data_IF_740729204910
#
_entry.id   IF_740729204910
#
_cell.length_a   1.000
_cell.length_b   1.000
_cell.length_c   1.000
_cell.angle_alpha   90.00
_cell.angle_beta   90.00
_cell.angle_gamma   90.00
#
_symmetry.space_group_name_H-M   'P 1'
#
loop_
_entity.id
_entity.type
_entity.pdbx_description
1 polymer ?
#
# COMPACT_ATOMS: atom_id res chain seq x y z
N UNK A 1 2.40 -21.44 20.51
CA UNK A 1 1.53 -20.59 20.09
C UNK A 1 2.02 -20.71 18.48
N UNK A 2 1.24 -20.94 17.38
CA UNK A 2 1.48 -20.33 15.81
C UNK A 2 1.18 -19.06 16.08
N UNK A 3 1.45 -18.03 15.20
CA UNK A 3 1.19 -16.84 14.68
C UNK A 3 1.32 -16.15 13.73
N UNK A 4 0.26 -16.22 12.86
CA UNK A 4 0.68 -15.37 11.20
C UNK A 4 0.68 -14.23 11.00
N UNK A 5 1.13 -13.61 9.77
CA UNK A 5 0.74 -12.22 9.92
C UNK A 5 1.24 -12.42 8.08
N UNK A 6 0.54 -11.13 7.34
CA UNK A 6 0.58 -11.04 5.97
C UNK A 6 1.27 -9.72 5.53
N UNK A 7 1.75 -9.80 4.24
CA UNK A 7 1.98 -8.18 3.54
C UNK A 7 1.59 -9.07 1.94
N UNK A 8 1.62 -6.98 1.60
CA UNK A 8 1.39 -7.15 0.23
C UNK A 8 2.43 -6.24 -0.47
N UNK A 9 2.78 -6.50 -2.06
CA UNK A 9 3.32 -5.99 -2.55
C UNK A 9 2.68 -4.56 -3.06
N UNK A 10 3.60 -3.70 -3.28
CA UNK A 10 3.00 -1.85 -4.04
C UNK A 10 2.07 -2.03 -5.03
N UNK A 11 1.75 -3.37 -5.84
CA UNK A 11 0.79 -3.26 -7.00
C UNK A 11 -0.62 -4.53 -6.35
N UNK A 12 -0.53 -4.65 -5.02
CA UNK A 12 -1.63 -4.82 -4.17
C UNK A 12 -3.34 -3.66 -4.40
N UNK A 13 -4.02 -4.39 -5.02
CA UNK A 13 -5.12 -3.54 -5.21
C UNK A 13 -4.86 -2.22 -3.10
N UNK A 14 -4.84 -2.58 -2.56
CA UNK A 14 -5.02 -2.05 -0.92
C UNK A 14 -3.77 -1.41 -1.36
N UNK A 15 -2.69 -1.30 -1.42
CA UNK A 15 -1.57 -0.53 -1.49
C UNK A 15 -1.51 0.77 -2.73
N UNK A 16 -2.25 -0.24 -3.87
CA UNK A 16 -2.36 0.80 -5.12
C UNK A 16 -3.30 1.92 -4.44
N UNK A 17 -4.73 1.70 -4.35
CA UNK A 17 -5.05 2.53 -3.56
C UNK A 17 -4.79 3.78 -1.88
N UNK A 18 -3.89 3.33 -1.69
CA UNK A 18 -3.55 3.86 -0.29
C UNK A 18 -1.91 5.27 -1.25
N UNK A 19 -1.36 4.01 -2.21
CA UNK A 19 -0.26 5.13 -2.80
C UNK A 19 -1.22 5.94 -3.84
N UNK A 20 -2.11 5.87 -4.52
CA UNK A 20 -3.00 7.04 -4.61
C UNK A 20 -3.11 8.37 -3.98
N UNK A 21 -4.03 7.88 -3.38
CA UNK A 21 -4.39 8.51 -2.14
C UNK A 21 -3.65 9.48 -1.78
N UNK A 22 -2.23 8.74 -1.53
CA UNK A 22 -0.98 9.65 -0.77
C UNK A 22 -0.47 10.23 -1.70
N UNK A 23 -0.37 10.31 -3.01
CA UNK A 23 0.02 10.62 -3.63
C UNK A 23 -0.79 12.26 -4.47
N UNK A 24 -2.26 11.99 -4.23
CA UNK A 24 -3.13 13.17 -4.28
C UNK A 24 -3.15 14.34 -3.05
N UNK A 25 -2.77 13.34 -1.58
CA UNK A 25 -2.47 14.43 -0.70
C UNK A 25 -1.07 15.75 -0.89
N UNK A 26 -0.24 14.30 -1.28
CA UNK A 26 1.52 15.23 -1.84
C UNK A 26 1.27 16.20 -2.67
N UNK A 27 0.47 16.03 -4.17
CA UNK A 27 0.71 17.00 -4.91
C UNK A 27 -0.21 18.04 -4.47
N UNK A 28 -1.11 17.76 -3.53
CA UNK A 28 -1.86 19.14 -3.32
C UNK A 28 -0.80 20.16 -2.33
N UNK A 29 -0.52 19.07 -0.94
CA UNK A 29 0.42 19.82 -0.25
C UNK A 29 1.69 20.49 -0.57
N UNK A 30 2.64 20.07 -1.98
CA UNK A 30 3.27 20.49 -2.38
C UNK A 30 2.90 21.52 -2.76
N UNK A 31 1.55 22.46 -3.40
CA UNK A 31 1.09 23.94 -3.81
C UNK A 31 0.89 24.94 -2.70
N UNK A 32 -0.03 24.12 -1.62
CA UNK A 32 -0.68 24.76 -0.46
C UNK A 32 -0.72 23.88 0.35
N UNK A 33 0.32 24.01 1.28
CA UNK A 33 0.68 23.28 2.57
C UNK A 33 -0.26 23.83 3.63
N UNK A 34 -1.58 24.41 3.59
CA UNK A 34 -2.58 24.31 4.47
C UNK A 34 -3.88 23.47 4.26
N UNK A 35 -3.59 22.87 3.06
CA UNK A 35 -4.66 22.02 2.20
C UNK A 35 -5.20 20.84 3.66
N UNK A 36 -6.38 20.40 3.51
CA UNK A 36 -7.44 19.63 4.14
C UNK A 36 -7.82 18.52 2.77
N UNK A 37 -7.36 17.51 3.23
CA UNK A 37 -7.53 16.13 1.95
C UNK A 37 -8.06 15.14 2.95
N UNK A 38 -9.30 14.72 2.48
CA UNK A 38 -9.98 13.54 3.19
C UNK A 38 -10.36 12.70 1.60
N UNK A 39 -9.27 12.14 1.04
CA UNK A 39 -9.26 11.45 -0.34
C UNK A 39 -8.68 9.92 -0.26
N UNK A 40 -9.94 9.07 -0.19
CA UNK A 40 -10.32 8.15 -0.38
C UNK A 40 -10.50 7.25 -1.92
N UNK A 41 -9.34 6.14 -1.95
CA UNK A 41 -9.36 5.58 -4.01
C UNK A 41 -10.13 3.86 -3.64
N UNK A 42 -10.55 3.79 -4.26
CA UNK A 42 -11.26 2.23 -4.63
C UNK A 42 -10.40 1.48 -5.81
N UNK A 43 -9.62 0.14 -6.09
CA UNK A 43 -9.17 0.32 -7.36
C UNK A 43 -9.97 -1.16 -7.36
N UNK A 44 -10.20 -1.47 -9.12
CA UNK A 44 -11.07 -2.49 -9.80
C UNK A 44 -9.81 -2.98 -10.30
N UNK A 45 -10.31 -4.26 -11.32
CA UNK A 45 -9.99 -4.46 -12.72
C UNK A 45 -10.56 -2.96 -13.72
N UNK A 46 -9.08 -2.57 -14.05
CA UNK A 46 -9.24 -1.75 -15.25
C UNK A 46 -9.77 -0.23 -15.00
N UNK A 47 -10.69 -0.10 -13.42
CA UNK A 47 -10.82 0.69 -12.80
C UNK A 47 -10.26 1.61 -11.93
N UNK A 48 -9.79 2.61 -11.56
CA UNK A 48 -9.88 3.68 -10.39
C UNK A 48 -11.01 4.76 -10.22
N UNK A 49 -11.50 4.93 -8.59
CA UNK A 49 -12.44 5.56 -8.37
C UNK A 49 -11.55 6.71 -6.89
N UNK A 50 -11.53 7.79 -7.38
CA UNK A 50 -10.96 9.09 -6.22
C UNK A 50 -12.37 9.71 -5.84
N UNK A 51 -12.98 9.33 -4.58
CA UNK A 51 -13.55 10.51 -3.84
C UNK A 51 -13.42 10.65 -2.50
N UNK A 52 -14.19 12.06 -2.17
CA UNK A 52 -14.17 12.15 -0.49
C UNK A 52 -14.14 14.03 -0.63
N UNK A 53 -13.28 14.24 0.08
CA UNK A 53 -13.64 15.66 0.53
C UNK A 53 -12.50 16.42 0.63
N UNK A 54 -12.03 18.00 0.13
CA UNK A 54 -10.96 18.17 0.08
C UNK A 54 -11.49 19.63 0.22
N UNK A 55 -10.23 20.76 1.04
CA UNK A 55 -10.01 22.02 1.02
C UNK A 55 -8.67 22.36 0.66
N UNK A 56 -8.88 22.85 -0.27
CA UNK A 56 -7.51 23.83 -0.95
C UNK A 56 -7.30 24.56 -2.02
N UNK A 57 -6.22 25.20 -2.23
CA UNK A 57 -5.84 25.88 -3.30
C UNK A 57 -5.24 25.70 -4.24
N UNK A 58 -4.56 24.93 -4.13
CA UNK A 58 -3.92 23.62 -4.82
C UNK A 58 -4.83 23.06 -6.50
N UNK A 59 -4.42 23.70 -7.51
CA UNK A 59 -4.56 23.58 -8.98
C UNK A 59 -3.92 21.65 -9.31
N UNK A 60 -4.72 20.29 -8.92
CA UNK A 60 -4.21 19.00 -9.38
C UNK A 60 -4.57 18.60 -10.63
N UNK A 61 -3.89 18.47 -11.56
CA UNK A 61 -4.03 17.22 -12.56
C UNK A 61 -4.51 15.54 -12.08
N UNK A 62 -5.11 15.16 -11.32
CA UNK A 62 -5.75 14.35 -10.42
C UNK A 62 -5.25 13.20 -11.40
N UNK A 63 -6.25 13.15 -12.52
CA UNK A 63 -5.91 12.19 -13.89
C UNK A 63 -4.68 11.78 -13.82
N UNK A 64 -3.88 12.82 -14.00
CA UNK A 64 -2.26 12.30 -14.74
C UNK A 64 -1.68 11.66 -12.86
N UNK A 65 -1.89 12.21 -11.94
CA UNK A 65 -1.27 11.62 -10.37
C UNK A 65 -1.81 10.44 -10.25
N UNK A 66 -2.73 9.92 -10.92
CA UNK A 66 -3.03 8.41 -10.78
C UNK A 66 -2.55 7.68 -11.71
N UNK A 67 -2.83 7.84 -12.94
CA UNK A 67 -2.13 7.27 -14.24
C UNK A 67 -0.16 7.67 -13.62
N UNK A 68 0.15 8.13 -13.38
CA UNK A 68 1.59 7.94 -12.88
C UNK A 68 2.11 7.22 -11.88
N UNK A 69 1.34 7.29 -10.97
CA UNK A 69 1.31 6.30 -9.41
C UNK A 69 1.23 4.84 -10.08
N UNK A 70 0.10 4.75 -11.08
CA UNK A 70 -0.08 3.10 -11.47
C UNK A 70 0.90 2.82 -12.48
N UNK A 71 1.58 3.41 -13.20
CA UNK A 71 2.74 3.14 -14.27
C UNK A 71 4.05 2.95 -13.15
N UNK A 72 4.54 3.77 -11.96
CA UNK A 72 5.74 3.84 -11.09
C UNK A 72 5.18 2.27 -9.98
N UNK A 73 3.84 1.87 -10.36
CA UNK A 73 4.36 0.57 -9.88
C UNK A 73 4.53 -0.47 -10.75
N UNK A 74 4.39 -0.04 -11.76
CA UNK A 74 4.53 -1.02 -12.90
C UNK A 74 3.32 -2.08 -13.34
N UNK A 75 2.18 -1.31 -13.75
CA UNK A 75 1.42 -1.84 -14.60
C UNK A 75 1.34 -0.93 -15.93
N UNK A 76 1.84 -1.36 -16.34
CA UNK A 76 2.53 -1.22 -17.89
C UNK A 76 1.79 -1.64 -19.30
N UNK A 77 0.81 -2.87 -19.23
CA UNK A 77 0.33 -3.22 -20.06
C UNK A 77 -0.93 -3.85 -19.85
N UNK A 78 -2.10 -3.83 -20.47
CA UNK A 78 -3.32 -3.86 -20.77
C UNK A 78 -3.27 -5.69 -20.23
N UNK A 79 -2.59 -6.55 -20.64
CA UNK A 79 -2.72 -7.72 -20.57
C UNK A 79 -2.41 -8.07 -18.89
N UNK A 80 -2.16 -7.55 -18.05
CA UNK A 80 -1.57 -7.14 -16.82
C UNK A 80 -3.23 -7.06 -15.92
N UNK A 81 -4.67 -7.10 -16.93
CA UNK A 81 -5.43 -6.71 -16.15
C UNK A 81 -5.72 -5.45 -15.74
N UNK A 82 -5.20 -4.62 -15.18
CA UNK A 82 -5.12 -2.92 -15.05
C UNK A 82 -3.50 -2.47 -15.77
N UNK A 83 -3.51 -0.90 -16.27
CA UNK A 83 -2.78 -0.54 -17.04
C UNK A 83 -3.15 1.54 -16.76
N UNK A 84 -1.80 1.79 -16.71
CA UNK A 84 -1.85 3.12 -16.38
C UNK A 84 -2.45 4.13 -17.49
N UNK A 85 -2.62 3.49 -19.01
CA UNK A 85 -2.35 4.81 -19.83
C UNK A 85 -3.76 4.38 -20.51
N UNK A 86 -4.94 3.11 -19.77
CA UNK A 86 -5.85 2.77 -20.30
C UNK A 86 -7.23 2.50 -19.13
N UNK A 87 -6.63 2.62 -18.04
CA UNK A 87 -7.73 2.35 -16.80
C UNK A 87 -8.99 3.59 -16.92
N UNK A 88 -9.89 3.83 -16.61
CA UNK A 88 -11.09 4.24 -16.29
C UNK A 88 -10.43 4.73 -14.85
N UNK A 89 -10.36 6.40 -15.02
CA UNK A 89 -10.41 7.03 -13.86
C UNK A 89 -11.39 7.99 -13.44
N UNK A 90 -11.89 7.34 -12.06
CA UNK A 90 -13.34 8.60 -12.02
C UNK A 90 -12.85 9.58 -10.43
N UNK A 91 -13.45 10.41 -10.51
CA UNK A 91 -12.97 11.37 -9.83
C UNK A 91 -14.48 12.40 -9.21
N UNK A 92 -14.78 12.04 -7.77
CA UNK A 92 -15.87 12.62 -6.93
C UNK A 92 -15.26 13.09 -6.15
N UNK A 93 -14.68 14.35 -5.55
CA UNK A 93 -14.13 14.93 -4.98
C UNK A 93 -14.77 16.35 -4.57
N UNK A 94 -15.21 16.12 -3.56
CA UNK A 94 -16.57 18.12 -3.33
C UNK A 94 -15.41 18.88 -2.50
N UNK A 95 -16.37 19.82 -1.69
CA UNK A 95 -15.67 20.73 -0.42
C UNK A 95 -16.52 20.26 0.16
N UNK A 96 -15.33 20.22 1.64
CA UNK A 96 -15.24 20.17 2.92
C UNK A 96 -17.14 20.77 3.45
N UNK A 97 -17.92 19.96 4.41
CA UNK A 97 -18.96 20.53 5.02
C UNK A 97 -18.59 21.54 5.78
N UNK A 98 -19.15 23.01 5.82
CA UNK A 98 -18.97 24.13 6.49
C UNK A 98 -19.37 23.06 8.01
N UNK A 99 -20.30 22.35 8.42
CA UNK A 99 -20.05 21.88 9.98
C UNK A 99 -19.02 21.45 9.99
N UNK A 100 -18.33 20.57 9.63
CA UNK A 100 -16.81 19.91 9.95
C UNK A 100 -15.96 21.35 10.01
N UNK A 101 -15.69 22.08 9.09
CA UNK A 101 -15.39 22.90 8.79
C UNK A 101 -15.00 24.13 10.34
N UNK A 102 -16.09 24.23 10.83
CA UNK A 102 -16.12 24.98 12.27
C UNK A 102 -15.33 24.52 13.56
N UNK A 103 -14.93 22.54 13.40
CA UNK A 103 -14.09 22.12 14.04
C UNK A 103 -12.60 22.45 13.85
N UNK A 104 -12.24 22.79 12.79
CA UNK A 104 -11.14 22.22 12.29
C UNK A 104 -10.65 23.92 12.03
N UNK A 105 -11.57 24.76 11.29
CA UNK A 105 -10.61 26.29 11.22
C UNK A 105 -10.15 27.13 12.50
N UNK A 106 -9.16 27.65 12.40
CA UNK A 106 -8.78 28.50 13.34
C UNK A 106 -9.32 30.15 13.45
N UNK A 107 -10.09 30.04 14.84
CA UNK A 107 -10.71 30.98 15.23
C UNK A 107 -12.51 31.15 14.77
N UNK A 108 -12.53 30.07 14.16
CA UNK A 108 -14.02 29.43 14.01
C UNK A 108 -14.87 28.75 15.05
N UNK A 109 -15.76 28.66 15.31
CA UNK A 109 -16.70 28.13 15.83
C UNK A 109 -16.40 28.17 17.67
N UNK A 110 -16.21 27.07 18.29
CA UNK A 110 -16.48 27.44 19.88
C UNK A 110 -14.68 27.29 20.47
N UNK A 111 -14.05 26.99 19.88
CA UNK A 111 -12.57 26.96 19.85
C UNK A 111 -11.58 27.96 19.01
N UNK A 112 -10.71 28.52 19.94
CA UNK A 112 -9.88 29.19 18.93
C UNK A 112 -8.84 28.76 18.20
N UNK A 113 -7.98 27.95 18.87
CA UNK A 113 -6.90 27.11 18.41
C UNK A 113 -7.67 25.95 17.21
N UNK A 114 -6.60 25.35 16.15
CA UNK A 114 -7.11 24.48 15.22
C UNK A 114 -7.28 23.15 15.88
N UNK A 115 -8.32 22.63 15.40
CA UNK A 115 -8.86 21.13 15.75
C UNK A 115 -8.30 20.05 15.02
N UNK A 116 -8.54 19.09 15.39
CA UNK A 116 -7.72 17.63 14.61
C UNK A 116 -8.97 17.34 12.96
N UNK A 117 -9.64 18.02 13.18
CA UNK A 117 -10.53 17.23 11.66
C UNK A 117 -11.65 16.61 12.17
N UNK A 118 -10.66 15.40 12.80
CA UNK A 118 -11.53 14.41 13.42
C UNK A 118 -11.60 13.36 14.22
N UNK A 119 -12.24 13.03 15.20
CA UNK A 119 -11.49 12.07 16.36
C UNK A 119 -10.88 11.21 16.44
N UNK A 120 -10.06 10.67 17.22
CA UNK A 120 -9.02 9.90 17.21
C UNK A 120 -8.73 9.08 18.35
N UNK A 121 -8.04 7.94 18.37
CA UNK A 121 -7.69 6.81 18.95
C UNK A 121 -6.26 6.13 18.53
N UNK A 122 -4.89 6.31 19.08
CA UNK A 122 -4.12 5.40 18.69
C UNK A 122 -3.79 4.40 19.74
N UNK A 123 -3.45 3.44 19.31
CA UNK A 123 -2.26 2.10 19.57
C UNK A 123 -1.09 2.14 19.27
N UNK A 124 -0.31 2.36 20.32
CA UNK A 124 1.36 1.71 20.08
C UNK A 124 2.23 0.95 20.87
N UNK A 125 2.79 -0.09 19.53
CA UNK A 125 3.03 -1.74 20.30
C UNK A 125 4.82 -2.08 19.44
N UNK A 126 5.32 -2.04 20.35
CA UNK A 126 7.33 -2.76 19.56
C UNK A 126 7.28 -3.55 20.73
N UNK A 127 8.29 -4.63 20.07
CA UNK A 127 9.18 -5.92 20.98
C UNK A 127 10.45 -5.32 20.10
N UNK A 128 11.34 -6.51 21.29
CA UNK A 128 12.19 -6.84 20.96
C UNK A 128 12.83 -7.85 19.97
N UNK A 129 12.26 -8.79 19.29
CA UNK A 129 11.99 -9.68 18.72
C UNK A 129 12.87 -9.66 16.94
N UNK A 130 12.80 -8.27 16.58
CA UNK A 130 13.34 -7.81 15.74
C UNK A 130 14.21 -6.61 15.40
N UNK A 131 15.70 -6.09 15.17
CA UNK A 131 16.24 -4.77 15.20
C UNK A 131 15.41 -3.59 14.72
N UNK A 132 14.34 -4.03 13.88
CA UNK A 132 13.23 -2.47 14.04
C UNK A 132 12.42 -2.77 14.65
N UNK A 133 12.11 -3.13 16.18
CA UNK A 133 11.45 -3.30 17.32
C UNK A 133 10.07 -4.09 16.67
N UNK A 134 10.08 -4.36 15.53
CA UNK A 134 8.57 -5.32 15.54
C UNK A 134 8.63 -6.90 15.10
N UNK A 135 7.17 -7.46 15.25
CA UNK A 135 7.23 -8.83 15.66
C UNK A 135 7.59 -9.30 14.80
N UNK A 136 8.19 -10.39 14.86
CA UNK A 136 9.02 -11.29 14.25
C UNK A 136 8.05 -11.87 12.20
N UNK A 137 6.83 -12.42 13.09
CA UNK A 137 6.14 -12.56 11.79
C UNK A 137 5.97 -11.40 10.53
N UNK A 138 5.15 -10.04 11.11
CA UNK A 138 4.89 -9.45 10.11
C UNK A 138 6.28 -8.89 9.38
N UNK A 139 7.13 -8.77 10.55
CA UNK A 139 8.82 -8.03 9.81
C UNK A 139 9.41 -8.92 8.78
N UNK A 140 9.13 -10.61 8.61
CA UNK A 140 9.42 -11.25 7.58
C UNK A 140 8.82 -11.05 6.40
N UNK A 141 7.11 -11.08 6.92
CA UNK A 141 6.45 -10.76 5.64
C UNK A 141 6.19 -9.67 4.98
N UNK A 142 6.95 -8.12 5.44
CA UNK A 142 7.12 -7.34 4.87
C UNK A 142 8.49 -7.91 4.15
N UNK A 143 9.47 -8.20 4.66
CA UNK A 143 10.94 -8.57 3.96
C UNK A 143 10.65 -9.26 2.68
N UNK A 144 9.56 -10.32 2.76
CA UNK A 144 9.13 -11.07 1.56
C UNK A 144 8.81 -10.29 0.25
N UNK A 145 7.79 -9.36 0.61
CA UNK A 145 6.74 -8.92 -0.22
C UNK A 145 8.17 -7.72 -0.83
N UNK A 146 8.84 -7.13 -0.18
CA UNK A 146 10.08 -6.28 -0.63
C UNK A 146 11.04 -6.62 -1.23
N UNK A 147 11.02 -7.94 -0.96
CA UNK A 147 12.25 -9.01 -1.83
C UNK A 147 11.51 -9.37 -3.07
N UNK A 148 10.11 -9.91 -3.22
CA UNK A 148 9.44 -10.19 -3.89
C UNK A 148 9.52 -9.02 -5.35
N UNK A 149 9.25 -7.80 -4.94
CA UNK A 149 8.76 -6.44 -5.67
C UNK A 149 10.48 -6.22 -6.28
N UNK A 150 11.63 -6.23 -5.43
CA UNK A 150 12.89 -6.30 -6.03
C UNK A 150 13.54 -6.98 -7.24
N UNK A 151 12.75 -8.46 -7.15
CA UNK A 151 13.32 -9.28 -8.41
C UNK A 151 13.05 -9.21 -9.46
N UNK A 152 11.23 -8.72 -9.39
CA UNK A 152 10.37 -8.46 -10.69
C UNK A 152 11.17 -6.85 -11.13
N UNK A 153 11.64 -5.79 -10.57
CA UNK A 153 12.07 -4.77 -11.31
C UNK A 153 13.28 -4.67 -11.54
N UNK A 154 14.23 -5.66 -10.95
CA UNK A 154 15.68 -5.77 -10.96
C UNK A 154 15.82 -6.77 -12.25
N UNK A 155 14.59 -7.67 -13.06
CA UNK A 155 14.31 -8.22 -14.00
C UNK A 155 15.08 -9.67 -13.60
N UNK A 156 15.34 -10.40 -12.29
CA UNK A 156 15.89 -11.83 -11.61
C UNK A 156 14.78 -12.71 -12.43
N UNK A 157 13.17 -11.88 -12.04
CA UNK A 157 12.27 -12.53 -12.48
C UNK A 157 10.92 -11.60 -13.57
N UNK A 158 11.90 -11.20 -14.46
CA UNK A 158 10.68 -10.34 -15.39
C UNK A 158 9.54 -10.76 -15.95
N UNK A 159 9.06 -12.12 -15.27
CA UNK A 159 7.63 -12.90 -15.73
C UNK A 159 6.67 -12.32 -14.53
N UNK A 160 7.38 -11.78 -13.40
CA UNK A 160 6.43 -11.26 -12.24
C UNK A 160 5.54 -10.14 -12.61
N UNK A 161 4.62 -9.66 -11.81
CA UNK A 161 3.60 -8.55 -12.42
C UNK A 161 3.55 -8.40 -10.69
N UNK A 162 2.57 -6.76 -10.87
CA UNK A 162 3.03 -6.13 -9.48
C UNK A 162 2.49 -6.88 -8.32
N UNK A 163 0.98 -7.26 -8.50
CA UNK A 163 0.63 -8.05 -7.28
C UNK A 163 0.96 -9.41 -6.89
N UNK A 164 1.44 -9.25 -5.65
CA UNK A 164 1.76 -10.37 -4.69
C UNK A 164 1.43 -10.14 -2.99
N UNK A 165 1.36 -11.13 -2.51
CA UNK A 165 1.61 -11.57 -0.99
C UNK A 165 2.01 -12.74 -0.51
N UNK A 166 2.27 -12.21 0.87
CA UNK A 166 3.18 -13.08 1.11
C UNK A 166 2.56 -13.24 2.79
N UNK A 167 2.73 -14.29 3.50
CA UNK A 167 2.40 -14.70 4.78
C UNK A 167 3.44 -15.34 5.41
N UNK A 168 3.74 -15.11 6.22
CA UNK A 168 4.81 -16.26 7.29
C UNK A 168 3.96 -16.80 8.81
N UNK A 169 4.01 -17.43 9.30
CA UNK A 169 3.13 -18.17 10.36
C UNK A 169 4.31 -18.55 11.06
N UNK A 170 5.01 -18.28 12.40
CA UNK A 170 6.26 -18.56 13.68
C UNK A 170 5.59 -19.11 14.67
N UNK A 171 6.56 -20.23 15.25
CA UNK A 171 6.55 -21.26 16.26
C UNK A 171 6.53 -19.99 17.36
N UNK A 172 6.20 -20.06 18.54
CA UNK A 172 6.19 -19.30 19.71
C UNK A 172 6.23 -20.26 20.79
N UNK A 173 7.77 -20.17 21.89
CA UNK A 173 7.67 -21.40 22.96
C UNK A 173 7.47 -20.27 24.17
N UNK A 174 6.86 -20.06 24.95
CA UNK A 174 7.09 -18.90 26.50
C UNK A 174 6.92 -17.58 25.64
N UNK A 175 5.83 -17.27 24.87
CA UNK A 175 6.48 -16.02 24.06
C UNK A 175 7.08 -15.52 23.19
N UNK A 176 8.13 -16.23 23.20
CA UNK A 176 9.53 -16.22 22.52
C UNK A 176 9.46 -16.60 20.82
N UNK A 177 10.05 -16.47 20.13
CA UNK A 177 9.76 -17.08 18.44
C UNK A 177 10.54 -18.08 18.66
N UNK A 178 10.79 -18.85 17.92
CA UNK A 178 11.64 -20.58 17.50
C UNK A 178 11.51 -20.64 16.41
N UNK A 179 10.90 -20.55 15.73
CA UNK A 179 11.07 -21.05 14.21
C UNK A 179 9.99 -20.89 13.18
N UNK A 180 10.47 -20.51 11.96
CA UNK A 180 9.32 -20.09 10.82
C UNK A 180 8.59 -21.55 10.67
N UNK A 181 7.40 -21.48 10.95
CA UNK A 181 6.42 -22.89 10.67
C UNK A 181 5.87 -23.28 9.00
N UNK A 182 5.50 -21.89 8.71
CA UNK A 182 4.97 -22.16 7.40
C UNK A 182 5.24 -20.74 6.92
N UNK A 183 5.63 -20.48 5.57
CA UNK A 183 5.63 -19.28 4.83
C UNK A 183 5.00 -19.40 3.23
N UNK A 184 3.93 -18.62 2.72
CA UNK A 184 3.25 -18.82 1.47
C UNK A 184 3.23 -17.22 1.01
N UNK A 185 3.70 -17.71 -0.83
CA UNK A 185 3.53 -16.36 -0.98
C UNK A 185 2.79 -16.87 -2.75
N UNK A 186 1.92 -15.78 -2.98
CA UNK A 186 1.21 -15.65 -4.24
C UNK A 186 1.41 -14.33 -4.28
N UNK A 187 1.63 -14.73 -6.00
CA UNK A 187 2.18 -13.57 -7.01
C UNK A 187 1.52 -13.82 -8.10
N UNK A 188 1.21 -12.68 -9.00
CA UNK A 188 0.33 -12.60 -9.94
C UNK A 188 1.74 -12.61 -10.83
N UNK A 189 1.64 -13.34 -12.19
CA UNK A 189 3.14 -13.42 -13.13
C UNK A 189 2.29 -14.25 -14.52
N UNK A 190 3.28 -13.69 -15.59
CA UNK A 190 2.66 -14.38 -17.13
C UNK A 190 2.45 -15.50 -17.44
N UNK A 191 1.23 -15.95 -18.07
CA UNK A 191 0.95 -17.13 -18.01
C UNK A 191 1.53 -18.74 -18.36
N UNK A 192 2.80 -18.04 -19.60
CA UNK A 192 3.60 -18.88 -19.71
C UNK A 192 4.72 -19.70 -18.99
N UNK A 193 4.52 -19.22 -17.50
CA UNK A 193 5.45 -19.95 -16.81
C UNK A 193 4.65 -20.75 -16.13
N UNK A 194 5.37 -22.22 -15.92
CA UNK A 194 5.21 -23.23 -14.85
C UNK A 194 5.13 -23.34 -13.63
N UNK A 195 4.03 -23.71 -13.09
CA UNK A 195 3.94 -23.98 -11.30
C UNK A 195 4.99 -24.21 -10.76
N UNK A 196 6.05 -25.51 -10.97
CA UNK A 196 7.43 -26.03 -11.31
C UNK A 196 8.14 -24.91 -11.42
N UNK A 197 8.59 -24.13 -12.06
CA UNK A 197 9.36 -22.68 -11.88
C UNK A 197 9.26 -21.99 -11.22
N UNK A 198 8.19 -21.08 -11.09
CA UNK A 198 7.35 -20.11 -10.30
C UNK A 198 7.61 -20.65 -8.56
N UNK A 199 7.04 -22.09 -8.42
CA UNK A 199 7.53 -22.50 -6.97
C UNK A 199 9.69 -22.71 -6.73
N UNK A 200 10.18 -23.07 -7.43
CA UNK A 200 11.37 -23.18 -7.51
C UNK A 200 12.25 -21.88 -7.79
N UNK A 201 12.06 -20.81 -8.58
CA UNK A 201 12.52 -19.68 -8.11
C UNK A 201 11.81 -18.88 -7.01
N UNK A 202 10.57 -18.40 -6.77
CA UNK A 202 10.63 -17.94 -5.50
C UNK A 202 11.12 -18.63 -4.45
N UNK A 203 11.37 -19.97 -3.96
CA UNK A 203 12.02 -20.65 -3.57
C UNK A 203 13.47 -20.19 -3.47
N UNK A 204 14.37 -19.60 -4.43
CA UNK A 204 15.36 -19.72 -4.50
C UNK A 204 16.00 -17.99 -4.72
N UNK A 205 15.09 -17.41 -5.09
CA UNK A 205 15.30 -15.63 -5.23
C UNK A 205 14.72 -14.91 -4.41
N UNK A 206 14.21 -15.19 -3.30
CA UNK A 206 12.94 -14.84 -2.74
C UNK A 206 12.84 -15.40 -1.28
N UNK A 207 12.49 -16.58 -1.26
CA UNK A 207 12.04 -17.09 0.54
C UNK A 207 13.75 -17.12 1.14
N UNK A 208 14.51 -17.68 0.29
CA UNK A 208 15.79 -18.22 0.64
C UNK A 208 16.95 -17.06 1.12
N UNK A 209 16.77 -16.11 0.37
CA UNK A 209 17.03 -14.58 0.72
C UNK A 209 16.64 -13.84 2.15
N UNK A 210 15.20 -14.48 2.29
CA UNK A 210 14.66 -13.81 3.49
C UNK A 210 14.66 -14.58 5.12
N UNK A 211 14.29 -16.03 4.93
CA UNK A 211 14.23 -16.96 5.69
C UNK A 211 15.82 -17.60 6.16
N UNK A 212 16.47 -17.44 6.93
CA UNK A 212 17.56 -18.34 7.07
C UNK A 212 17.24 -19.74 7.02
#
# INVERSE_FOLDING_TARGET
MLFTSESVTEGHPDKISDQISDAILDAMLDQDTASRVACETLVTTGMVVVAGEVTTKAWVDMQKVVRDTVEEIGYTDSNMGFDFNTCAVLISLDKQSPNIAQGVNEGEGAHTEQGAGDQGLMFGYACDETPELMPLPIQLAHRLTERLSHVRKDGTMDYLRPDGKSQVTVRYVDGIPKSVDAVVISTQHAEDVSQSQLHEDIKKNVISHVIP
#
